data_IF_950155550977
#
_entry.id   IF_950155550977
#
_cell.length_a   1.000
_cell.length_b   1.000
_cell.length_c   1.000
_cell.angle_alpha   90.00
_cell.angle_beta   90.00
_cell.angle_gamma   90.00
#
_symmetry.space_group_name_H-M   'P 1'
#
loop_
_entity.id
_entity.type
_entity.pdbx_description
1 polymer ?
#
# COMPACT_ATOMS: atom_id res chain seq x y z
N UNK A 1 22.99 82.33 -12.19
CA UNK A 1 24.73 82.05 -11.54
C UNK A 1 25.31 80.37 -11.51
N UNK A 2 26.00 80.16 -12.23
CA UNK A 2 27.04 78.80 -12.30
C UNK A 2 26.35 77.63 -12.42
N UNK A 3 26.43 76.90 -13.19
CA UNK A 3 26.69 75.44 -13.43
C UNK A 3 27.04 74.71 -12.56
N UNK A 4 27.09 73.09 -12.49
CA UNK A 4 27.61 71.95 -12.48
C UNK A 4 26.91 70.60 -12.94
N UNK A 5 27.74 70.10 -13.77
CA UNK A 5 27.63 68.67 -14.57
C UNK A 5 27.12 67.20 -13.82
N UNK A 6 26.84 66.64 -14.01
CA UNK A 6 27.55 65.55 -14.67
C UNK A 6 26.41 63.97 -15.35
N UNK A 7 27.17 63.76 -16.31
CA UNK A 7 27.15 62.54 -16.93
C UNK A 7 25.44 61.97 -16.67
N UNK A 8 25.05 61.12 -17.59
CA UNK A 8 24.34 59.60 -18.16
C UNK A 8 24.14 59.41 -19.22
N UNK A 9 24.75 58.04 -20.11
CA UNK A 9 25.18 58.05 -21.69
C UNK A 9 23.76 57.07 -21.87
N UNK A 10 23.19 57.44 -22.73
CA UNK A 10 21.60 56.49 -23.06
C UNK A 10 22.30 55.81 -24.45
N UNK A 11 22.33 54.57 -24.05
CA UNK A 11 22.53 53.62 -24.81
C UNK A 11 21.69 52.90 -25.12
N UNK A 12 20.76 52.57 -26.58
CA UNK A 12 19.84 51.73 -26.39
C UNK A 12 19.78 50.36 -26.02
N UNK A 13 18.70 49.47 -25.82
CA UNK A 13 18.12 48.65 -26.02
C UNK A 13 18.98 47.43 -26.44
N UNK A 14 19.75 46.64 -25.96
CA UNK A 14 20.52 45.17 -25.97
C UNK A 14 19.62 43.78 -26.73
N UNK A 15 18.25 44.17 -27.44
CA UNK A 15 17.00 43.11 -27.39
C UNK A 15 17.22 43.12 -28.73
N UNK A 16 18.11 43.11 -29.75
CA UNK A 16 18.23 43.28 -31.11
C UNK A 16 19.03 41.75 -31.88
N UNK A 17 19.95 41.88 -30.70
CA UNK A 17 21.19 40.89 -31.14
C UNK A 17 20.92 39.50 -30.67
N UNK A 18 19.98 39.04 -30.01
CA UNK A 18 19.68 37.81 -29.33
C UNK A 18 18.75 36.99 -30.38
N UNK A 19 18.20 37.18 -31.21
CA UNK A 19 17.04 36.82 -32.22
C UNK A 19 18.08 36.08 -33.32
N UNK A 20 19.15 36.47 -33.80
CA UNK A 20 20.02 35.86 -34.74
C UNK A 20 20.73 34.84 -34.19
N UNK A 21 21.08 34.78 -32.96
CA UNK A 21 21.93 33.69 -32.50
C UNK A 21 20.75 32.21 -32.48
N UNK A 22 19.82 32.44 -32.01
CA UNK A 22 18.60 31.59 -31.40
C UNK A 22 18.23 30.76 -33.11
N UNK A 23 18.45 31.24 -34.29
CA UNK A 23 18.22 30.51 -35.29
C UNK A 23 19.57 29.49 -35.76
N UNK A 24 20.48 29.85 -35.59
CA UNK A 24 21.53 28.60 -35.85
C UNK A 24 21.41 27.30 -35.25
N UNK A 25 20.99 27.57 -34.03
CA UNK A 25 20.69 26.09 -32.92
C UNK A 25 19.79 25.06 -33.42
N UNK A 26 19.36 25.54 -34.32
CA UNK A 26 17.70 24.26 -35.13
C UNK A 26 18.29 23.15 -35.53
N UNK A 27 19.22 23.28 -36.78
CA UNK A 27 19.23 23.09 -38.00
C UNK A 27 20.51 21.74 -37.91
N UNK A 28 20.73 21.22 -36.26
CA UNK A 28 21.63 19.99 -36.43
C UNK A 28 20.87 19.21 -35.79
N UNK A 29 19.69 18.79 -36.63
CA UNK A 29 18.76 17.89 -36.38
C UNK A 29 19.57 16.21 -37.86
N UNK A 30 19.53 15.02 -37.09
CA UNK A 30 20.38 14.19 -37.87
C UNK A 30 19.68 13.64 -39.08
N UNK A 31 20.02 13.22 -40.28
CA UNK A 31 19.32 12.63 -41.29
C UNK A 31 19.19 11.23 -40.70
N UNK A 32 18.37 11.00 -40.22
CA UNK A 32 17.87 9.41 -39.99
C UNK A 32 17.55 8.62 -41.31
N UNK A 33 18.27 7.73 -41.65
CA UNK A 33 17.87 6.37 -42.63
C UNK A 33 16.71 6.15 -43.26
N UNK A 34 16.03 6.91 -43.82
CA UNK A 34 14.48 6.53 -44.32
C UNK A 34 14.43 5.25 -44.98
N UNK A 35 14.13 3.88 -44.30
CA UNK A 35 14.23 2.52 -45.06
C UNK A 35 12.70 2.76 -45.81
N UNK A 36 13.52 2.10 -46.98
CA UNK A 36 12.47 2.39 -48.66
C UNK A 36 11.04 1.99 -48.31
N UNK A 37 10.07 1.79 -48.84
CA UNK A 37 8.43 1.55 -49.00
C UNK A 37 8.17 0.19 -48.55
N UNK A 38 7.59 -0.31 -47.73
CA UNK A 38 7.22 -1.54 -47.54
C UNK A 38 6.56 -2.02 -49.09
N UNK A 39 6.64 -3.21 -49.14
CA UNK A 39 5.92 -3.66 -50.43
C UNK A 39 4.23 -4.25 -50.21
N UNK A 40 3.43 -3.80 -51.22
CA UNK A 40 2.08 -3.76 -50.95
C UNK A 40 1.67 -5.51 -50.86
N UNK A 41 1.32 -5.71 -49.28
CA UNK A 41 0.79 -7.04 -49.23
C UNK A 41 -0.70 -7.03 -50.06
N UNK A 42 -0.50 -7.94 -51.46
CA UNK A 42 -2.57 -8.14 -51.56
C UNK A 42 -3.43 -8.41 -50.55
N UNK A 43 -5.05 -7.99 -50.96
CA UNK A 43 -5.80 -8.06 -50.31
C UNK A 43 -5.77 -9.88 -50.20
N UNK A 44 -6.22 -10.38 -49.06
CA UNK A 44 -6.43 -11.73 -48.75
C UNK A 44 -8.36 -11.70 -49.63
N UNK A 45 -8.47 -12.40 -50.38
CA UNK A 45 -10.35 -12.50 -50.14
C UNK A 45 -10.79 -12.94 -48.77
N UNK A 46 -12.09 -12.00 -48.56
CA UNK A 46 -13.14 -12.69 -48.03
C UNK A 46 -13.48 -13.70 -47.86
N UNK A 47 -13.80 -14.67 -47.11
CA UNK A 47 -14.51 -16.06 -46.60
C UNK A 47 -15.63 -16.14 -45.43
N UNK A 48 -16.48 -15.68 -45.58
CA UNK A 48 -18.19 -15.68 -45.55
C UNK A 48 -17.92 -15.98 -43.71
N UNK A 49 -18.43 -14.75 -43.12
CA UNK A 49 -19.78 -14.46 -42.17
C UNK A 49 -20.70 -15.84 -42.15
N UNK A 50 -20.93 -16.64 -40.71
CA UNK A 50 -21.94 -17.17 -40.13
C UNK A 50 -21.85 -17.12 -38.75
N UNK A 51 -23.30 -16.05 -38.39
CA UNK A 51 -23.61 -16.00 -37.10
C UNK A 51 -23.12 -15.11 -36.05
N UNK A 52 -23.00 -14.02 -36.21
CA UNK A 52 -22.89 -12.93 -34.84
C UNK A 52 -24.35 -13.10 -34.15
N UNK A 53 -23.60 -13.77 -33.26
CA UNK A 53 -24.37 -13.73 -31.61
C UNK A 53 -23.47 -14.30 -30.67
N UNK A 54 -23.21 -13.29 -29.87
CA UNK A 54 -22.92 -13.86 -28.69
C UNK A 54 -21.29 -14.00 -28.04
N UNK A 55 -20.85 -12.61 -28.32
CA UNK A 55 -19.66 -12.30 -27.16
C UNK A 55 -20.28 -12.30 -25.72
N UNK A 56 -20.48 -13.03 -24.85
CA UNK A 56 -20.38 -13.09 -23.41
C UNK A 56 -19.36 -14.00 -22.69
N UNK A 57 -18.18 -12.83 -22.20
CA UNK A 57 -17.14 -13.02 -21.00
C UNK A 57 -16.89 -14.57 -21.12
N UNK A 58 -16.12 -15.30 -21.73
CA UNK A 58 -14.80 -16.43 -21.33
C UNK A 58 -14.04 -15.82 -20.34
N UNK A 59 -14.52 -15.52 -18.83
CA UNK A 59 -13.52 -15.65 -18.27
C UNK A 59 -12.28 -15.85 -18.21
N UNK A 60 -11.43 -15.02 -17.97
CA UNK A 60 -9.88 -15.47 -18.12
C UNK A 60 -9.66 -16.24 -16.76
N UNK A 61 -9.54 -17.90 -17.09
CA UNK A 61 -9.26 -18.78 -16.31
C UNK A 61 -7.70 -18.05 -15.75
N UNK A 62 -7.83 -17.08 -14.58
CA UNK A 62 -6.51 -16.47 -14.19
C UNK A 62 -5.82 -17.88 -13.29
N UNK A 63 -5.13 -19.00 -14.38
CA UNK A 63 -3.90 -19.69 -14.06
C UNK A 63 -2.52 -18.35 -13.57
N UNK A 64 -2.98 -17.78 -11.98
CA UNK A 64 -1.55 -16.83 -11.89
C UNK A 64 -1.28 -17.24 -9.67
N UNK A 65 -0.84 -17.70 -9.31
CA UNK A 65 -0.08 -17.03 -8.27
C UNK A 65 -0.63 -15.98 -7.27
N UNK A 66 -1.52 -16.03 -7.04
CA UNK A 66 -2.68 -15.29 -6.26
C UNK A 66 -2.06 -14.07 -5.44
N UNK A 67 -1.61 -13.67 -6.88
CA UNK A 67 -1.23 -11.87 -6.81
C UNK A 67 -1.93 -11.18 -8.31
N UNK A 68 -2.35 -9.86 -7.85
CA UNK A 68 -2.51 -9.59 -9.33
C UNK A 68 -0.95 -9.34 -10.45
N UNK A 69 -1.59 -8.63 -11.56
CA UNK A 69 -0.35 -8.12 -12.59
C UNK A 69 0.41 -6.83 -11.90
N UNK A 70 0.26 -6.11 -11.06
CA UNK A 70 0.74 -5.58 -10.16
C UNK A 70 1.64 -5.84 -8.82
N UNK A 71 1.59 -7.08 -8.79
CA UNK A 71 2.09 -7.77 -7.85
C UNK A 71 1.12 -7.24 -6.24
N UNK A 72 -0.02 -7.05 -6.03
CA UNK A 72 -0.99 -7.13 -4.89
C UNK A 72 -1.21 -8.44 -4.60
N UNK A 73 -0.99 -8.96 -3.52
CA UNK A 73 -1.49 -10.20 -2.90
C UNK A 73 -3.04 -10.29 -2.60
N UNK A 74 -3.66 -11.34 -3.17
CA UNK A 74 -5.06 -11.70 -2.92
C UNK A 74 -5.27 -11.73 -1.67
N UNK A 75 -6.21 -11.35 -0.80
CA UNK A 75 -6.31 -11.65 0.96
C UNK A 75 -7.78 -11.50 1.28
N UNK A 76 -8.51 -12.07 2.30
CA UNK A 76 -9.43 -12.11 2.89
C UNK A 76 -8.81 -11.95 4.26
N UNK A 77 -9.58 -10.27 5.11
CA UNK A 77 -9.46 -9.92 6.11
C UNK A 77 -10.53 -9.85 6.83
N UNK A 78 -10.15 -10.48 8.23
CA UNK A 78 -11.45 -10.53 9.44
C UNK A 78 -11.33 -9.09 10.09
N UNK A 79 -12.46 -8.15 10.50
CA UNK A 79 -12.54 -7.41 11.82
C UNK A 79 -12.79 -8.21 13.04
N UNK A 80 -12.47 -7.52 14.10
CA UNK A 80 -12.93 -7.89 15.67
C UNK A 80 -14.19 -8.07 15.66
N UNK A 81 -15.16 -7.31 14.80
CA UNK A 81 -16.48 -7.67 15.06
C UNK A 81 -16.95 -9.23 14.20
N UNK A 82 -16.26 -9.61 13.67
CA UNK A 82 -16.16 -11.20 12.42
C UNK A 82 -15.89 -10.62 11.58
N UNK A 83 -16.63 -9.51 11.08
CA UNK A 83 -16.93 -8.64 9.68
C UNK A 83 -15.99 -9.76 8.34
N UNK A 84 -15.94 -10.08 7.33
CA UNK A 84 -14.97 -10.76 6.23
C UNK A 84 -14.91 -9.61 4.97
N UNK A 85 -13.74 -9.46 4.58
CA UNK A 85 -13.61 -9.21 3.12
C UNK A 85 -12.83 -9.26 2.47
N UNK A 86 -12.89 -9.84 0.96
CA UNK A 86 -11.87 -9.88 0.07
C UNK A 86 -11.72 -9.04 -0.93
N UNK A 87 -10.49 -8.93 -0.98
CA UNK A 87 -9.28 -8.02 -2.17
C UNK A 87 -8.17 -8.33 -2.34
N UNK A 88 -7.18 -7.06 -2.13
CA UNK A 88 -5.80 -7.17 -2.95
C UNK A 88 -5.54 -6.08 -1.45
N UNK A 89 -4.19 -6.23 -1.46
CA UNK A 89 -3.32 -6.08 -0.41
C UNK A 89 -2.71 -5.23 -1.15
N UNK A 90 -2.42 -3.67 -1.69
CA UNK A 90 -1.38 -3.26 -2.47
C UNK A 90 0.11 -2.71 -1.32
N UNK A 91 0.75 -3.03 -2.35
CA UNK A 91 2.24 -2.86 -1.48
C UNK A 91 2.57 -3.76 -0.25
N UNK A 92 2.40 -4.92 -0.59
CA UNK A 92 2.81 -5.54 0.72
C UNK A 92 3.96 -6.08 1.29
N UNK A 93 4.78 -6.04 2.76
CA UNK A 93 6.27 -5.95 2.45
C UNK A 93 6.49 -7.52 2.28
N UNK A 94 7.89 -7.69 1.59
CA UNK A 94 8.25 -8.90 0.57
C UNK A 94 8.31 -9.76 1.81
N UNK A 95 8.80 -9.67 3.07
CA UNK A 95 9.20 -10.58 4.18
C UNK A 95 8.84 -10.18 5.63
N UNK A 96 8.84 -10.87 6.77
CA UNK A 96 8.27 -10.38 8.28
C UNK A 96 9.66 -11.20 8.72
N UNK A 97 10.40 -10.42 9.53
CA UNK A 97 11.69 -10.54 10.88
C UNK A 97 10.36 -11.27 11.81
N UNK A 98 11.03 -12.49 12.03
CA UNK A 98 10.24 -12.87 13.83
C UNK A 98 11.26 -13.76 14.13
N UNK A 99 10.59 -13.60 16.02
CA UNK A 99 11.12 -14.60 16.65
C UNK A 99 10.75 -15.96 17.02
N UNK A 100 11.16 -16.86 16.82
CA UNK A 100 10.63 -18.46 17.47
C UNK A 100 11.33 -18.92 18.73
N UNK A 101 10.69 -19.57 19.50
CA UNK A 101 10.72 -19.97 20.41
C UNK A 101 10.87 -21.78 20.01
N UNK A 102 11.59 -22.31 20.48
CA UNK A 102 11.61 -23.90 20.23
C UNK A 102 12.66 -24.58 21.28
N UNK A 103 12.18 -25.06 22.25
CA UNK A 103 13.19 -25.81 23.38
C UNK A 103 13.66 -24.62 23.80
N UNK A 104 13.12 -23.89 24.43
CA UNK A 104 13.77 -22.56 25.12
C UNK A 104 14.88 -21.95 24.19
N UNK A 105 15.07 -22.38 23.26
CA UNK A 105 16.27 -21.46 22.40
C UNK A 105 14.82 -20.02 21.41
N UNK A 106 15.65 -19.12 21.29
CA UNK A 106 14.72 -18.32 20.57
C UNK A 106 15.90 -17.89 19.19
N UNK A 107 15.05 -18.11 18.50
CA UNK A 107 16.16 -18.12 17.19
C UNK A 107 15.08 -16.71 16.02
N UNK A 108 15.81 -15.97 15.39
CA UNK A 108 15.23 -15.06 14.20
C UNK A 108 14.99 -15.67 13.11
N UNK A 109 14.19 -15.86 12.36
CA UNK A 109 13.94 -16.11 11.05
C UNK A 109 12.78 -15.06 10.38
N UNK A 110 13.19 -15.09 8.87
CA UNK A 110 12.50 -14.14 8.26
C UNK A 110 12.02 -15.59 7.17
N UNK A 111 10.35 -15.28 6.88
CA UNK A 111 9.48 -15.74 6.21
C UNK A 111 9.13 -14.50 4.91
N UNK A 112 9.37 -15.09 3.77
CA UNK A 112 8.77 -14.80 3.00
C UNK A 112 6.93 -14.06 2.91
N UNK A 113 6.68 -13.37 2.50
CA UNK A 113 4.61 -13.35 2.19
C UNK A 113 4.27 -14.70 1.60
N UNK A 114 5.21 -15.10 0.66
CA UNK A 114 4.46 -15.92 -0.12
C UNK A 114 4.62 -17.20 1.04
N UNK A 115 5.26 -17.12 2.23
CA UNK A 115 5.26 -18.53 2.51
C UNK A 115 4.31 -18.48 4.03
N UNK A 116 3.60 -17.45 4.19
CA UNK A 116 2.77 -16.99 5.43
C UNK A 116 1.02 -17.43 5.03
N UNK A 117 0.40 -18.21 5.66
CA UNK A 117 -1.09 -18.74 5.42
C UNK A 117 -1.94 -17.15 6.00
N UNK A 118 -0.96 -16.98 7.15
CA UNK A 118 -2.02 -16.21 8.19
C UNK A 118 -1.62 -15.16 8.97
N UNK A 119 -1.83 -14.08 8.90
CA UNK A 119 -1.79 -13.42 10.00
C UNK A 119 -2.68 -12.85 11.24
N UNK A 120 -2.47 -13.01 12.12
CA UNK A 120 -3.32 -12.86 13.39
C UNK A 120 -2.74 -12.18 14.58
N UNK A 121 -3.53 -11.22 14.82
CA UNK A 121 -3.25 -10.12 15.72
C UNK A 121 -4.45 -10.15 16.82
N UNK A 122 -3.54 -11.03 18.32
CA UNK A 122 -4.40 -11.84 19.43
C UNK A 122 -3.97 -10.88 20.93
N UNK A 123 -3.26 -9.51 20.73
CA UNK A 123 -3.20 -8.59 21.77
C UNK A 123 -3.01 -7.19 21.31
N UNK A 124 -3.35 -6.60 21.89
CA UNK A 124 -2.88 -4.90 20.98
C UNK A 124 -2.54 -4.17 23.12
N UNK A 125 -0.69 -3.43 22.83
CA UNK A 125 -0.69 -2.79 23.70
C UNK A 125 -1.05 -1.24 23.70
N UNK A 126 -1.47 -0.79 25.10
CA UNK A 126 -2.14 0.37 25.13
C UNK A 126 -1.39 1.48 25.42
N UNK A 127 -1.25 2.44 24.49
CA UNK A 127 -0.24 3.72 24.58
C UNK A 127 -1.22 5.01 24.97
N UNK A 128 -0.79 5.04 26.26
CA UNK A 128 -1.38 6.67 26.83
C UNK A 128 -0.91 8.13 26.29
N UNK A 129 -1.80 8.55 26.23
CA UNK A 129 -1.60 9.97 25.53
C UNK A 129 -1.99 10.86 26.80
N UNK A 130 -1.60 12.25 27.06
CA UNK A 130 -1.66 13.14 28.17
C UNK A 130 -3.19 13.44 28.43
N UNK A 131 -3.39 13.21 29.26
CA UNK A 131 -4.79 13.50 30.24
C UNK A 131 -5.46 14.58 29.61
N UNK A 132 -6.95 14.30 29.45
CA UNK A 132 -7.63 15.41 28.93
C UNK A 132 -8.63 15.63 30.36
N UNK A 133 -9.46 16.71 29.98
CA UNK A 133 -10.83 17.11 30.79
C UNK A 133 -12.13 15.86 30.94
N UNK A 134 -12.07 15.30 29.69
CA UNK A 134 -12.58 14.21 29.24
C UNK A 134 -12.22 12.90 29.94
N UNK A 135 -10.85 12.91 30.28
CA UNK A 135 -10.29 11.53 30.66
C UNK A 135 -8.49 10.83 29.45
N UNK A 136 -8.98 10.10 29.75
CA UNK A 136 -7.26 9.68 29.18
C UNK A 136 -7.06 9.16 27.53
N UNK A 137 -6.81 9.64 26.57
CA UNK A 137 -6.85 8.70 25.71
C UNK A 137 -5.51 7.83 25.19
N UNK A 138 -5.89 7.07 24.67
CA UNK A 138 -5.19 5.70 24.24
C UNK A 138 -4.76 5.13 22.72
N UNK A 139 -3.87 4.67 22.56
CA UNK A 139 -3.75 3.99 21.30
C UNK A 139 -3.80 2.56 21.20
N UNK A 140 -4.29 1.81 21.19
CA UNK A 140 -4.38 0.56 20.98
C UNK A 140 -3.28 -0.14 19.70
N UNK A 141 -2.17 -0.39 20.02
CA UNK A 141 -1.37 -0.76 18.81
C UNK A 141 -1.17 -2.21 18.79
N UNK A 142 -1.02 -3.06 17.94
CA UNK A 142 -0.69 -4.26 17.89
C UNK A 142 0.28 -4.97 18.51
N UNK A 143 0.42 -5.79 19.38
CA UNK A 143 1.52 -6.34 20.46
C UNK A 143 1.93 -7.81 20.25
N UNK A 144 0.87 -8.70 20.22
CA UNK A 144 0.84 -9.94 20.02
C UNK A 144 0.57 -10.37 18.67
N UNK A 145 1.47 -10.70 17.90
CA UNK A 145 1.20 -11.04 16.61
C UNK A 145 1.32 -12.41 16.03
N UNK A 146 0.71 -12.84 15.63
CA UNK A 146 0.41 -14.66 15.17
C UNK A 146 0.82 -14.56 14.03
N UNK A 147 1.89 -15.50 13.12
CA UNK A 147 1.80 -15.83 11.76
C UNK A 147 2.22 -16.92 12.26
N UNK A 148 1.22 -17.74 11.22
CA UNK A 148 1.37 -18.80 10.83
C UNK A 148 1.75 -18.94 9.28
N UNK A 149 2.70 -19.92 8.99
CA UNK A 149 3.34 -20.53 7.91
C UNK A 149 2.49 -21.19 6.89
N UNK A 150 2.36 -21.51 5.60
CA UNK A 150 2.05 -23.03 4.55
C UNK A 150 2.06 -24.07 5.19
N UNK A 151 3.10 -24.04 6.21
CA UNK A 151 3.53 -25.47 6.86
C UNK A 151 2.80 -25.43 7.85
N UNK A 152 1.92 -24.49 8.14
CA UNK A 152 1.42 -25.45 9.64
C UNK A 152 1.97 -24.45 10.85
N UNK A 153 3.25 -24.02 10.56
CA UNK A 153 4.07 -23.86 12.05
C UNK A 153 3.48 -22.35 12.35
N UNK A 154 3.89 -22.22 13.74
CA UNK A 154 2.81 -20.42 14.32
C UNK A 154 4.40 -20.14 14.77
N UNK A 155 4.49 -18.59 14.34
CA UNK A 155 5.60 -17.94 14.39
C UNK A 155 5.14 -16.52 15.74
N UNK A 156 5.70 -16.14 16.70
CA UNK A 156 5.27 -15.34 17.64
C UNK A 156 6.27 -13.76 17.44
N UNK A 157 5.32 -12.86 16.45
CA UNK A 157 6.31 -11.72 16.40
C UNK A 157 6.33 -10.90 17.67
N UNK A 158 7.69 -10.20 18.41
CA UNK A 158 8.14 -10.16 19.23
C UNK A 158 7.08 -8.37 18.83
N UNK A 159 7.20 -7.68 19.97
CA UNK A 159 6.62 -6.11 19.79
C UNK A 159 7.69 -5.27 18.90
N UNK A 160 7.70 -4.90 17.92
CA UNK A 160 8.84 -4.24 17.17
C UNK A 160 9.07 -2.69 17.36
N UNK A 161 9.88 -1.83 18.17
CA UNK A 161 9.76 -0.42 18.44
C UNK A 161 9.27 0.34 16.96
N UNK A 162 9.94 -0.25 16.07
CA UNK A 162 9.02 0.58 14.45
C UNK A 162 7.83 0.18 14.10
N UNK A 163 6.77 -0.49 14.88
CA UNK A 163 5.37 -0.41 14.74
C UNK A 163 5.10 -1.28 13.52
N UNK A 164 5.56 -2.29 12.90
CA UNK A 164 5.17 -3.11 12.02
C UNK A 164 4.06 -3.71 11.64
N UNK A 165 3.28 -3.48 10.73
CA UNK A 165 1.79 -4.21 10.70
C UNK A 165 0.66 -3.30 11.45
N UNK A 166 1.02 -1.74 11.42
CA UNK A 166 -0.21 -0.72 11.81
C UNK A 166 -1.71 -0.35 10.60
N UNK A 167 -1.29 -0.88 9.35
CA UNK A 167 -2.43 -0.56 8.38
C UNK A 167 -2.11 -1.56 7.15
N UNK A 168 -3.23 -1.47 6.14
CA UNK A 168 -3.00 -2.19 4.92
C UNK A 168 -4.06 -1.51 3.89
N UNK A 169 -2.96 -1.29 2.80
CA UNK A 169 -3.65 -0.39 1.51
C UNK A 169 -4.33 -1.79 0.99
N UNK A 170 -5.96 -1.77 1.62
CA UNK A 170 -6.74 -2.33 0.24
C UNK A 170 -7.63 -1.95 -0.29
N UNK A 171 -7.52 -3.00 -1.63
CA UNK A 171 -7.85 -2.31 -2.53
C UNK A 171 -9.82 -3.72 -3.12
N UNK A 172 -10.73 -3.21 -3.42
CA UNK A 172 -11.59 -4.66 -3.91
C UNK A 172 -12.18 -3.83 -5.09
N UNK A 173 -13.29 -4.66 -5.64
CA UNK A 173 -14.24 -3.60 -6.37
C UNK A 173 -15.01 -2.34 -6.52
N UNK A 174 -15.31 -2.27 -4.85
CA UNK A 174 -15.65 -1.36 -4.47
C UNK A 174 -14.62 0.30 -4.51
N UNK A 175 -13.46 0.53 -4.73
CA UNK A 175 -12.46 0.57 -4.60
C UNK A 175 -11.26 0.57 -3.91
N UNK A 176 -10.45 1.26 -3.38
CA UNK A 176 -9.41 1.40 -2.21
C UNK A 176 -9.43 1.94 -0.93
N UNK A 177 -9.12 1.52 -0.77
CA UNK A 177 -9.42 2.27 1.09
C UNK A 177 -8.20 2.05 2.37
N UNK A 178 -7.67 2.51 3.17
CA UNK A 178 -6.65 1.82 4.18
C UNK A 178 -7.54 1.24 5.28
N UNK A 179 -7.13 -0.03 5.65
CA UNK A 179 -7.78 -0.47 6.57
C UNK A 179 -6.71 -0.46 8.07
N UNK A 180 -6.87 -0.24 9.39
CA UNK A 180 -6.09 0.08 10.14
C UNK A 180 -6.12 -1.47 11.65
N UNK A 181 -5.08 -1.44 11.83
CA UNK A 181 -5.17 -2.77 12.80
C UNK A 181 -4.63 -2.20 14.32
N UNK A 182 -4.80 -0.76 14.20
CA UNK A 182 -4.58 -0.06 15.59
C UNK A 182 -5.81 0.38 15.52
N UNK A 183 -6.20 1.00 16.50
CA UNK A 183 -7.31 2.06 16.84
C UNK A 183 -6.90 3.09 18.19
N UNK A 184 -7.92 4.30 18.12
CA UNK A 184 -7.69 5.18 19.22
C UNK A 184 -8.85 5.09 20.50
N UNK A 185 -8.68 4.89 21.61
CA UNK A 185 -9.99 4.93 22.68
C UNK A 185 -10.05 6.46 23.75
N UNK A 186 -10.86 6.78 24.30
CA UNK A 186 -10.74 7.35 25.23
C UNK A 186 -11.03 6.31 26.66
N UNK A 187 -10.45 6.50 27.43
CA UNK A 187 -10.55 5.98 29.02
C UNK A 187 -11.45 7.08 29.93
N UNK A 188 -12.33 7.06 30.23
CA UNK A 188 -13.37 8.03 31.30
C UNK A 188 -12.51 7.65 32.36
N UNK A 189 -12.75 8.41 34.26
CA UNK A 189 -12.41 8.70 35.10
C UNK A 189 -12.23 7.37 35.86
N UNK A 190 -13.50 6.95 35.39
CA UNK A 190 -15.03 5.42 36.13
C UNK A 190 -14.26 4.15 35.13
N UNK A 191 -13.03 4.58 34.28
CA UNK A 191 -12.58 3.62 33.79
C UNK A 191 -13.52 2.65 32.59
N UNK A 192 -14.53 3.25 32.71
CA UNK A 192 -15.17 2.77 31.10
C UNK A 192 -14.63 3.41 30.21
N UNK A 193 -14.87 2.90 28.78
CA UNK A 193 -13.97 3.01 27.38
C UNK A 193 -15.58 3.92 26.42
N UNK A 194 -15.11 4.70 25.67
CA UNK A 194 -15.93 5.75 24.24
C UNK A 194 -16.49 4.66 23.72
N UNK A 195 -15.82 3.52 22.83
CA UNK A 195 -15.87 3.10 22.28
C UNK A 195 -16.77 1.48 22.87
N UNK A 196 -17.10 1.65 24.17
CA UNK A 196 -18.24 0.68 24.94
C UNK A 196 -17.26 -0.98 25.13
N UNK A 197 -16.08 -1.37 24.60
CA UNK A 197 -15.70 -1.59 25.47
C UNK A 197 -15.32 -2.09 26.88
N UNK A 198 -15.23 -3.54 27.13
CA UNK A 198 -15.05 -3.45 28.51
C UNK A 198 -14.24 -2.81 29.44
N UNK A 199 -14.12 -2.41 30.19
CA UNK A 199 -12.84 -1.95 31.73
C UNK A 199 -11.72 -3.23 31.05
N UNK A 200 -10.59 -1.99 31.37
CA UNK A 200 -9.36 -3.18 31.56
C UNK A 200 -8.51 -3.14 31.97
N UNK A 201 -7.40 -3.60 32.69
CA UNK A 201 -7.09 -3.01 33.52
C UNK A 201 -5.08 -4.12 33.60
N UNK A 202 -4.93 -4.32 32.07
CA UNK A 202 -3.62 -5.08 32.16
C UNK A 202 -3.18 -4.44 31.45
N UNK A 203 -1.39 -5.04 30.89
CA UNK A 203 -1.29 -4.55 30.01
C UNK A 203 -0.82 -4.50 28.15
N UNK A 204 -1.74 -5.58 28.11
CA UNK A 204 -2.19 -6.43 26.77
C UNK A 204 -3.78 -6.38 26.40
N UNK A 205 -4.48 -5.59 25.72
CA UNK A 205 -5.96 -6.29 26.05
C UNK A 205 -6.16 -6.90 24.41
N UNK A 206 -7.03 -8.22 24.76
CA UNK A 206 -7.06 -8.83 23.63
C UNK A 206 -8.58 -8.93 22.49
N UNK A 207 -9.41 -7.95 23.76
CA UNK A 207 -10.25 -7.49 23.24
C UNK A 207 -10.17 -6.04 22.24
N UNK A 208 -11.09 -6.07 20.91
CA UNK A 208 -10.67 -4.92 19.92
C UNK A 208 -11.55 -3.96 19.21
N UNK A 209 -11.56 -3.21 18.87
CA UNK A 209 -12.64 -2.24 18.18
C UNK A 209 -13.46 -2.90 16.88
N UNK A 210 -14.52 -2.89 16.91
CA UNK A 210 -15.55 -3.67 16.00
C UNK A 210 -14.81 -3.30 14.45
N UNK A 211 -14.08 -2.09 13.93
CA UNK A 211 -14.07 -1.84 12.60
C UNK A 211 -12.33 -2.14 12.59
N UNK A 212 -11.42 -2.90 13.29
CA UNK A 212 -9.96 -3.42 13.61
C UNK A 212 -10.36 -4.34 13.00
N UNK A 213 -8.94 -4.61 12.04
CA UNK A 213 -8.64 -5.81 11.08
C UNK A 213 -7.78 -6.62 12.11
N UNK A 214 -8.24 -7.46 12.73
CA UNK A 214 -7.89 -9.00 13.42
C UNK A 214 -6.82 -10.03 12.56
N UNK A 215 -7.60 -10.17 11.56
CA UNK A 215 -6.10 -11.06 10.60
C UNK A 215 -6.78 -11.01 9.05
N UNK A 216 -5.62 -11.61 8.83
CA UNK A 216 -5.49 -11.42 7.38
C UNK A 216 -5.07 -12.79 6.98
N UNK A 217 -5.81 -13.15 6.16
CA UNK A 217 -5.44 -14.64 5.28
C UNK A 217 -5.30 -14.07 4.15
N UNK A 218 -4.05 -15.12 3.62
CA UNK A 218 -3.72 -15.62 2.04
C UNK A 218 -4.04 -16.24 1.30
N UNK A 219 -4.64 -16.32 0.33
CA UNK A 219 -5.13 -17.04 -0.86
C UNK A 219 -4.26 -17.89 -1.40
N UNK A 220 -4.37 -19.27 -0.75
CA UNK A 220 -3.21 -20.08 -1.71
C UNK A 220 -3.83 -21.01 -2.65
N UNK A 221 -3.31 -20.61 -3.97
CA UNK A 221 -3.88 -20.98 -4.82
C UNK A 221 -2.82 -22.52 -5.02
N UNK A 222 -3.84 -23.71 -5.10
CA UNK A 222 -3.75 -25.10 -5.46
C UNK A 222 -3.56 -25.34 -6.72
#
# INVERSE_FOLDING_TARGET
MKCRTLNRIFFPSLERCFAFFLLFFFFSFSIDSQKGPKEPTLPIEPTINSDSRDQRGELNKQTGTGSDEKGNKKVKLVFCDGREVEGFWKNPPFEFKFQHKKNNITYSKSLKLDEISKIKITGWKLKSSNKRKEGIPYRAEPYQIQMISLSGEIFFKEPSPTGEIQQIQFGNQFGDTTLFLYWNDLQYENGYWFSGLKPFSGEVRTDCHPDVVREIQFSVVN
#
